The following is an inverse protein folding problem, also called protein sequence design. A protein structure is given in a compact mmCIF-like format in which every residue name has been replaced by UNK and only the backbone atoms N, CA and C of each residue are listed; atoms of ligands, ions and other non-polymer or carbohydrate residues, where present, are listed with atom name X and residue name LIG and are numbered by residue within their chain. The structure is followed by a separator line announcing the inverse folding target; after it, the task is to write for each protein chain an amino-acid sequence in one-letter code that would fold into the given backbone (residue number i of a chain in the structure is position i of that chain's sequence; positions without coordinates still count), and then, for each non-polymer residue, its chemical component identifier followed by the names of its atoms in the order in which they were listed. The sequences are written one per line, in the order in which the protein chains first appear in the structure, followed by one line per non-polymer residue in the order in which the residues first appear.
data_IF_574798796875
#
_entry.id   IF_574798796875
#
_cell.length_a   1.000
_cell.length_b   1.000
_cell.length_c   1.000
_cell.angle_alpha   90.00
_cell.angle_beta   90.00
_cell.angle_gamma   90.00
#
_symmetry.space_group_name_H-M   'P 1'
#
loop_
_entity.id
_entity.type
_entity.pdbx_description
1 polymer ?
#
# COMPACT_ATOMS: atom_id res chain seq x y z
N UNK A 1 13.79 -41.32 -34.64
CA UNK A 1 13.29 -42.41 -35.36
C UNK A 1 11.64 -42.39 -35.79
N UNK A 2 11.67 -41.63 -37.17
CA UNK A 2 10.49 -41.75 -37.50
C UNK A 2 11.03 -41.59 -39.16
N UNK A 3 11.56 -42.31 -39.77
CA UNK A 3 12.10 -41.91 -41.23
C UNK A 3 11.36 -42.01 -41.89
N UNK A 4 11.54 -41.27 -43.12
CA UNK A 4 11.60 -41.32 -44.58
C UNK A 4 9.96 -41.26 -45.34
N UNK A 5 9.95 -40.45 -46.67
CA UNK A 5 10.54 -40.23 -47.48
C UNK A 5 10.02 -39.30 -48.21
N UNK A 6 11.08 -37.89 -48.28
CA UNK A 6 10.66 -37.18 -49.55
C UNK A 6 10.83 -37.46 -50.71
N UNK A 7 10.45 -38.27 -52.24
CA UNK A 7 10.78 -38.26 -53.25
C UNK A 7 10.50 -37.42 -54.15
N UNK A 8 11.78 -36.50 -54.79
CA UNK A 8 12.01 -35.34 -55.58
C UNK A 8 11.55 -36.57 -56.70
N UNK A 9 10.36 -35.95 -57.64
CA UNK A 9 10.21 -36.08 -58.86
C UNK A 9 9.95 -35.12 -60.01
N UNK A 10 10.69 -34.87 -61.03
CA UNK A 10 11.11 -33.26 -61.83
C UNK A 10 9.87 -32.75 -62.75
N UNK A 11 9.05 -32.28 -63.09
CA UNK A 11 8.45 -31.54 -64.18
C UNK A 11 7.23 -31.11 -64.02
N UNK A 12 7.04 -30.14 -64.49
CA UNK A 12 5.38 -29.67 -65.15
C UNK A 12 4.20 -28.74 -64.02
N UNK A 13 4.93 -27.46 -63.84
CA UNK A 13 4.14 -26.33 -63.65
C UNK A 13 2.44 -26.82 -63.25
N UNK A 14 1.84 -27.09 -62.44
CA UNK A 14 0.14 -26.73 -62.02
C UNK A 14 -0.20 -26.27 -61.06
N UNK A 15 -0.04 -25.50 -60.62
CA UNK A 15 -1.10 -24.51 -59.42
C UNK A 15 -1.40 -25.70 -58.67
N UNK A 16 -1.42 -25.11 -57.04
CA UNK A 16 -3.04 -25.30 -55.98
C UNK A 16 -2.28 -25.87 -55.29
N UNK A 17 -2.36 -25.05 -54.16
CA UNK A 17 -2.49 -24.71 -52.50
C UNK A 17 -1.16 -24.66 -51.92
N UNK A 18 -0.83 -23.74 -51.66
CA UNK A 18 -0.17 -23.73 -50.23
C UNK A 18 -1.34 -22.78 -48.95
N UNK A 19 -1.85 -23.53 -48.83
CA UNK A 19 -2.87 -22.79 -47.17
C UNK A 19 -1.77 -22.20 -46.33
N UNK A 20 -2.15 -20.90 -46.80
CA UNK A 20 -1.35 -19.75 -45.27
C UNK A 20 -2.11 -20.28 -43.91
N UNK A 21 -0.82 -21.14 -43.48
CA UNK A 21 -1.39 -20.95 -42.10
C UNK A 21 -1.54 -19.91 -41.10
N UNK A 22 -2.35 -19.55 -40.73
CA UNK A 22 -2.63 -18.27 -39.83
C UNK A 22 -1.57 -18.55 -38.92
N UNK A 23 -0.30 -17.92 -38.89
CA UNK A 23 0.61 -17.89 -37.90
C UNK A 23 -0.02 -17.81 -36.44
N UNK A 24 -0.27 -18.56 -35.43
CA UNK A 24 -0.75 -18.72 -34.36
C UNK A 24 0.51 -17.69 -33.62
N UNK A 25 -0.09 -16.31 -33.74
CA UNK A 25 0.37 -15.30 -32.78
C UNK A 25 -0.16 -15.55 -31.47
N UNK A 26 0.31 -16.59 -30.95
CA UNK A 26 0.49 -16.73 -29.53
C UNK A 26 0.53 -15.15 -29.29
N UNK A 27 -0.18 -14.21 -28.58
CA UNK A 27 -0.25 -13.33 -27.61
C UNK A 27 0.22 -13.43 -26.82
N UNK A 28 1.33 -13.66 -26.12
CA UNK A 28 2.04 -13.22 -24.75
C UNK A 28 1.34 -12.39 -24.61
N UNK A 29 0.58 -12.15 -23.47
CA UNK A 29 -0.66 -11.46 -22.88
C UNK A 29 0.79 -11.07 -21.74
N UNK A 30 0.88 -9.46 -21.83
CA UNK A 30 1.95 -8.65 -21.54
C UNK A 30 1.56 -8.81 -20.09
N UNK A 31 1.93 -9.65 -18.99
CA UNK A 31 1.02 -9.38 -17.52
C UNK A 31 1.17 -7.95 -17.49
N UNK A 32 -0.53 -8.34 -17.08
CA UNK A 32 -1.18 -6.97 -16.53
C UNK A 32 -0.86 -6.51 -15.16
N UNK A 33 0.21 -5.96 -15.18
CA UNK A 33 0.68 -4.80 -13.85
C UNK A 33 -0.71 -3.97 -13.67
N UNK A 34 -1.47 -4.62 -12.85
CA UNK A 34 -2.63 -3.83 -12.42
C UNK A 34 -1.92 -2.98 -11.40
N UNK A 35 -1.87 -2.17 -11.77
CA UNK A 35 -1.61 -0.42 -10.97
C UNK A 35 -2.89 -0.48 -9.96
N UNK A 36 -2.90 -1.37 -8.56
CA UNK A 36 -3.83 -1.02 -7.99
C UNK A 36 -3.65 0.24 -7.99
N UNK A 37 -4.71 0.48 -7.43
CA UNK A 37 -5.10 2.29 -6.80
C UNK A 37 -5.03 1.65 -5.36
N UNK A 38 -4.50 3.09 -5.09
CA UNK A 38 -4.70 3.04 -3.40
C UNK A 38 -6.53 3.23 -2.73
N UNK A 39 -6.99 2.14 -1.87
CA UNK A 39 -8.12 2.42 -1.52
C UNK A 39 -8.32 4.19 -0.26
N UNK A 40 -7.47 3.95 -0.18
CA UNK A 40 -7.41 5.58 0.53
C UNK A 40 -6.14 6.18 0.84
N UNK A 41 -6.33 7.39 1.43
CA UNK A 41 -4.71 7.66 1.42
C UNK A 41 -4.46 8.73 3.03
N UNK A 42 -3.77 8.27 4.34
CA UNK A 42 -3.29 8.66 5.18
C UNK A 42 -2.60 10.05 5.05
N UNK A 43 -2.89 11.23 5.42
CA UNK A 43 -1.70 12.60 5.48
C UNK A 43 -1.66 12.95 6.75
N UNK A 44 -0.72 13.13 7.63
CA UNK A 44 -0.24 13.81 8.82
C UNK A 44 0.42 14.95 8.69
N UNK A 45 -0.29 16.31 8.78
CA UNK A 45 0.64 17.50 8.66
C UNK A 45 1.23 17.85 9.41
N UNK A 46 2.50 17.99 9.51
CA UNK A 46 3.32 18.62 10.06
C UNK A 46 3.77 18.08 11.85
N UNK A 47 4.23 16.96 11.52
CA UNK A 47 4.32 16.28 12.93
C UNK A 47 5.36 16.60 13.88
N UNK A 48 5.43 16.65 14.99
CA UNK A 48 6.22 16.64 16.11
C UNK A 48 7.59 16.35 16.05
N UNK A 49 8.31 16.53 15.39
CA UNK A 49 10.14 15.64 15.75
C UNK A 49 10.85 15.58 17.35
N UNK A 50 10.93 14.68 17.22
CA UNK A 50 12.16 14.77 18.84
C UNK A 50 13.32 13.74 18.48
N UNK A 51 14.35 14.50 19.00
CA UNK A 51 15.79 13.77 18.50
C UNK A 51 16.48 13.48 19.53
N UNK A 52 16.98 12.53 20.30
CA UNK A 52 17.73 12.14 21.27
C UNK A 52 18.85 11.64 20.85
N UNK A 53 19.94 11.11 21.69
CA UNK A 53 21.33 10.63 21.27
C UNK A 53 20.62 8.80 20.87
N UNK A 54 21.17 8.24 20.01
CA UNK A 54 20.66 7.39 19.27
C UNK A 54 19.08 7.00 18.72
N UNK A 55 18.28 7.99 19.74
CA UNK A 55 16.85 8.03 19.33
C UNK A 55 15.79 9.20 18.37
N UNK A 56 15.32 8.41 17.47
CA UNK A 56 14.37 9.71 16.49
C UNK A 56 13.07 9.28 16.48
N UNK A 57 11.93 10.24 17.33
CA UNK A 57 10.86 9.92 17.25
C UNK A 57 9.80 11.18 16.74
N UNK A 58 8.74 10.43 16.09
CA UNK A 58 7.09 11.74 15.52
C UNK A 58 6.50 11.47 15.70
N UNK A 59 5.66 12.42 16.31
CA UNK A 59 4.02 11.97 16.55
C UNK A 59 3.48 13.28 16.05
N UNK A 60 2.17 12.85 15.41
CA UNK A 60 1.19 13.90 15.06
C UNK A 60 0.16 13.67 14.59
N UNK A 61 -0.72 14.52 14.25
CA UNK A 61 -2.01 13.89 13.85
C UNK A 61 -2.83 14.58 12.81
N UNK A 62 -3.47 13.67 12.06
CA UNK A 62 -4.44 14.17 10.00
C UNK A 62 -5.34 13.23 10.24
N UNK A 63 -5.29 12.75 9.21
CA UNK A 63 -6.80 12.69 8.14
C UNK A 63 -6.59 11.30 7.64
N UNK A 64 -7.37 10.52 7.81
CA UNK A 64 -7.65 9.26 6.08
C UNK A 64 -8.28 9.27 5.72
N UNK A 65 -8.45 9.57 4.32
CA UNK A 65 -9.20 9.78 3.68
C UNK A 65 -9.74 8.53 2.70
N UNK A 66 -10.66 7.95 2.68
CA UNK A 66 -11.30 7.02 1.73
C UNK A 66 -12.69 7.02 1.27
N UNK A 67 -13.06 6.06 0.51
CA UNK A 67 -14.41 5.95 -0.39
C UNK A 67 -15.05 4.64 0.92
N UNK A 68 -16.24 5.16 1.35
CA UNK A 68 -17.30 3.74 1.63
C UNK A 68 -18.02 3.37 0.88
N UNK A 69 -18.85 2.39 1.17
CA UNK A 69 -19.09 1.16 0.35
C UNK A 69 -20.18 1.59 -0.67
N UNK A 70 -20.77 2.89 -0.24
CA UNK A 70 -21.70 3.74 -1.28
C UNK A 70 -20.90 4.95 -2.10
N UNK A 71 -19.24 4.70 -2.19
CA UNK A 71 -18.44 5.49 -2.91
C UNK A 71 -18.63 7.05 -2.38
N UNK A 72 -19.04 7.48 -1.00
CA UNK A 72 -19.04 8.97 -0.19
C UNK A 72 -17.17 9.14 -0.29
N UNK A 73 -17.06 10.03 -0.39
CA UNK A 73 -15.86 10.36 0.73
C UNK A 73 -15.89 10.09 1.94
N UNK A 74 -15.09 9.78 2.46
CA UNK A 74 -15.44 9.14 4.00
C UNK A 74 -14.11 10.21 4.19
N UNK A 75 -13.88 10.68 5.61
CA UNK A 75 -12.45 11.20 6.00
C UNK A 75 -12.82 10.75 7.79
N UNK A 76 -11.22 9.98 8.28
CA UNK A 76 -10.82 9.87 9.58
C UNK A 76 -10.25 10.82 10.64
N UNK A 77 -10.01 10.99 11.49
CA UNK A 77 -8.96 11.29 11.99
C UNK A 77 -7.89 10.61 12.39
N UNK A 78 -7.05 10.56 12.43
CA UNK A 78 -5.70 9.30 13.05
C UNK A 78 -4.64 10.17 13.26
N UNK A 79 -4.24 9.84 14.52
CA UNK A 79 -2.78 10.05 15.06
C UNK A 79 -2.00 9.32 14.44
N UNK A 80 -0.49 9.68 14.61
CA UNK A 80 0.47 8.58 14.03
C UNK A 80 1.88 9.07 15.23
N UNK A 81 2.41 7.81 15.39
CA UNK A 81 3.83 7.83 16.34
C UNK A 81 4.45 6.95 15.63
N UNK A 82 5.56 7.18 15.46
CA UNK A 82 6.82 6.93 14.57
C UNK A 82 8.19 7.05 15.12
N UNK A 83 8.80 5.78 15.06
CA UNK A 83 10.35 6.08 15.62
C UNK A 83 11.58 4.90 15.11
N UNK A 84 13.02 5.65 15.44
CA UNK A 84 14.16 4.78 15.11
C UNK A 84 15.37 4.87 15.58
N UNK A 85 16.15 4.01 15.77
CA UNK A 85 17.54 4.15 16.46
C UNK A 85 18.34 4.79 15.59
N UNK A 86 17.97 6.40 14.98
CA UNK A 86 18.98 7.16 14.38
C UNK A 86 19.36 8.27 14.86
N UNK A 87 18.85 8.78 16.15
CA UNK A 87 19.34 9.77 16.68
C UNK A 87 21.22 10.08 16.69
N UNK A 88 20.92 11.74 16.21
CA UNK A 88 22.43 11.62 16.03
C UNK A 88 22.90 13.39 16.75
N UNK A 89 21.71 13.88 17.24
CA UNK A 89 21.39 15.05 18.15
C UNK A 89 20.81 15.50 19.35
N UNK A 90 20.52 16.52 19.50
CA UNK A 90 19.27 16.71 20.64
C UNK A 90 18.67 17.95 20.07
N UNK A 91 17.05 17.43 19.88
CA UNK A 91 16.35 18.69 18.74
C UNK A 91 15.09 18.10 19.05
N UNK A 92 14.26 19.35 19.52
CA UNK A 92 12.73 19.99 19.06
C UNK A 92 12.67 20.07 17.94
N UNK A 93 11.57 19.59 16.96
CA UNK A 93 11.49 20.42 15.77
C UNK A 93 9.77 19.99 15.29
N UNK A 94 10.07 20.83 14.48
CA UNK A 94 8.40 19.94 13.06
C UNK A 94 9.13 19.19 11.58
N UNK A 95 8.55 18.05 11.81
CA UNK A 95 9.22 17.48 10.31
C UNK A 95 7.75 17.88 8.86
N UNK A 96 8.62 17.07 7.79
CA UNK A 96 7.43 17.07 6.76
C UNK A 96 6.37 16.31 6.96
N UNK A 97 5.27 16.54 6.26
CA UNK A 97 4.22 15.61 6.47
C UNK A 97 4.53 14.38 5.93
N UNK A 98 3.80 13.45 6.82
CA UNK A 98 3.73 11.86 6.76
C UNK A 98 2.70 11.77 5.40
N UNK A 99 3.00 11.06 4.45
CA UNK A 99 1.67 10.37 3.20
C UNK A 99 2.17 9.06 3.45
N UNK A 100 0.96 8.52 3.71
CA UNK A 100 0.87 6.82 3.94
C UNK A 100 -0.67 6.23 1.99
N UNK A 101 0.19 6.06 1.22
CA UNK A 101 -1.34 5.17 1.13
C UNK A 101 -1.59 3.85 1.45
N UNK A 102 -2.83 3.71 1.14
CA UNK A 102 -3.55 2.36 1.86
C UNK A 102 -4.09 1.62 0.82
N UNK A 103 -3.46 0.36 0.61
CA UNK A 103 -4.04 -0.69 -0.65
C UNK A 103 -5.19 -1.93 0.40
N UNK A 104 -4.32 -2.46 1.62
CA UNK A 104 -4.89 -3.29 2.58
C UNK A 104 -6.50 -2.58 2.99
N UNK A 105 -7.68 -3.61 2.32
CA UNK A 105 -8.87 -3.16 3.02
C UNK A 105 -8.94 -3.49 5.31
N UNK A 106 -8.15 -4.60 5.59
CA UNK A 106 -7.97 -4.25 6.58
C UNK A 106 -7.17 -3.69 7.55
N UNK A 107 -6.17 -2.87 7.12
CA UNK A 107 -5.47 -1.52 7.44
C UNK A 107 -6.96 -0.51 7.38
N UNK A 108 -7.54 -0.43 6.22
CA UNK A 108 -8.65 0.86 6.29
C UNK A 108 -9.75 0.59 7.15
N UNK A 109 -10.06 -0.60 7.60
CA UNK A 109 -11.21 -1.15 8.10
C UNK A 109 -10.73 -0.79 9.53
N UNK A 110 -9.20 -0.65 10.45
CA UNK A 110 -9.22 -0.46 11.43
C UNK A 110 -8.93 0.60 11.76
N UNK A 111 -7.93 1.57 10.49
CA UNK A 111 -8.57 3.07 10.66
C UNK A 111 -9.66 4.00 10.79
N UNK A 112 -10.81 3.37 10.27
CA UNK A 112 -12.16 3.38 10.17
C UNK A 112 -12.66 3.44 11.67
N UNK A 113 -12.34 2.05 12.28
CA UNK A 113 -12.87 1.89 13.46
C UNK A 113 -12.15 2.80 14.94
N UNK A 114 -11.12 3.56 14.18
CA UNK A 114 -9.87 3.99 15.41
C UNK A 114 -9.35 3.03 15.80
N UNK A 115 -8.90 1.31 15.35
CA UNK A 115 -8.53 0.73 16.11
C UNK A 115 -6.70 0.53 15.55
N UNK A 116 -5.82 0.11 16.61
CA UNK A 116 -3.98 0.47 16.39
C UNK A 116 -3.90 -0.25 15.11
N UNK A 117 -2.80 0.06 14.59
CA UNK A 117 -2.27 -0.28 13.03
C UNK A 117 -0.87 -0.27 13.50
N UNK A 118 -0.31 -1.37 14.04
CA UNK A 118 1.51 -1.47 14.57
C UNK A 118 1.83 -2.01 12.38
N UNK A 119 2.74 -1.13 12.37
CA UNK A 119 3.98 -1.03 11.07
C UNK A 119 3.93 -3.11 11.02
N UNK A 120 4.94 -2.89 11.50
CA UNK A 120 5.06 -4.39 11.84
C UNK A 120 4.28 -5.76 11.56
N UNK A 121 3.16 -5.60 11.80
CA UNK A 121 2.29 -6.39 11.21
C UNK A 121 1.50 -6.36 9.46
N UNK A 122 2.06 -5.32 8.94
CA UNK A 122 1.85 -5.53 8.17
C UNK A 122 2.81 -5.13 6.88
N UNK A 123 2.38 -5.23 5.38
CA UNK A 123 3.80 -5.46 4.29
C UNK A 123 3.73 -3.89 3.88
N UNK A 124 4.98 -3.23 4.40
CA UNK A 124 4.92 -1.68 4.26
C UNK A 124 5.94 -1.71 3.44
N UNK A 125 5.78 -0.54 2.13
CA UNK A 125 6.77 -0.26 0.95
C UNK A 125 6.95 1.07 1.31
N UNK A 126 8.53 1.36 1.44
CA UNK A 126 9.16 2.61 1.19
C UNK A 126 8.99 3.04 -0.42
N UNK A 127 8.80 2.15 -1.73
CA UNK A 127 8.99 2.79 -2.92
C UNK A 127 7.78 2.11 -3.79
N UNK A 128 7.59 2.62 -5.16
CA UNK A 128 6.51 2.67 -5.54
C UNK A 128 6.37 1.75 -6.17
N UNK A 129 5.33 0.92 -6.65
CA UNK A 129 5.13 -0.39 -7.71
C UNK A 129 5.62 -1.90 -6.96
N UNK A 130 5.62 -1.61 -5.70
CA UNK A 130 5.87 -3.33 -4.54
C UNK A 130 4.19 -3.30 -4.40
N UNK A 131 4.26 -4.28 -4.50
CA UNK A 131 2.85 -4.55 -3.84
C UNK A 131 2.99 -4.78 -1.99
N UNK A 132 2.21 -4.39 -1.54
CA UNK A 132 2.38 -3.85 -0.16
C UNK A 132 0.80 -3.43 0.44
N UNK A 133 0.48 -3.66 1.75
CA UNK A 133 -1.01 -3.10 2.62
C UNK A 133 -0.73 -1.57 2.96
N UNK A 134 0.56 -1.47 2.82
CA UNK A 134 0.72 0.13 2.86
C UNK A 134 2.10 0.50 1.80
N UNK A 135 2.10 1.68 1.28
CA UNK A 135 3.17 2.45 0.53
C UNK A 135 3.23 4.17 1.23
N UNK A 136 4.50 4.01 1.91
CA UNK A 136 4.46 5.30 2.34
C UNK A 136 5.31 5.94 0.94
N UNK A 137 4.90 7.39 1.03
CA UNK A 137 4.75 8.06 0.12
C UNK A 137 6.24 9.50 0.51
N UNK A 138 6.16 9.67 1.79
CA UNK A 138 6.99 10.90 2.38
C UNK A 138 6.82 10.59 3.89
N UNK A 139 7.69 11.66 4.87
CA UNK A 139 7.89 11.66 6.12
C UNK A 139 8.34 10.76 6.65
N UNK A 140 8.20 9.32 6.48
CA UNK A 140 8.93 8.14 6.91
C UNK A 140 9.63 7.59 6.61
N UNK A 141 10.90 6.90 7.04
CA UNK A 141 11.58 5.93 6.23
C UNK A 141 11.78 4.42 7.03
N UNK A 142 12.25 4.01 6.19
CA UNK A 142 12.60 2.06 6.41
C UNK A 142 13.15 1.66 7.62
N UNK A 143 14.16 2.74 8.07
CA UNK A 143 15.26 2.35 9.32
C UNK A 143 14.34 2.17 10.64
N UNK A 144 13.09 2.78 10.64
CA UNK A 144 12.10 3.12 11.76
C UNK A 144 10.80 1.89 11.88
N UNK A 145 9.84 2.21 12.75
CA UNK A 145 8.31 1.33 13.06
C UNK A 145 7.79 3.15 13.01
N UNK A 146 6.49 2.27 13.01
CA UNK A 146 5.09 3.74 13.49
C UNK A 146 4.10 3.10 13.44
N UNK A 147 3.48 3.22 14.31
CA UNK A 147 1.83 3.01 15.02
C UNK A 147 0.50 3.80 14.34
N UNK A 148 -0.56 3.63 14.05
CA UNK A 148 -1.50 4.58 13.49
C UNK A 148 -2.23 4.37 14.48
N UNK A 149 -3.04 5.52 14.90
CA UNK A 149 -4.18 5.47 16.06
C UNK A 149 -3.98 4.58 17.53
N UNK A 150 -2.65 5.11 18.09
CA UNK A 150 -2.06 4.59 19.28
C UNK A 150 -2.64 4.35 20.15
N UNK A 151 -3.00 3.17 20.77
CA UNK A 151 -4.08 3.23 22.00
C UNK A 151 -3.44 3.14 23.64
N UNK A 152 -3.00 4.27 24.40
CA UNK A 152 -2.62 4.15 25.42
C UNK A 152 -3.08 2.64 26.41
N UNK A 153 -1.83 2.61 26.80
CA UNK A 153 -2.13 1.46 27.90
C UNK A 153 -2.80 1.28 29.29
N UNK A 154 -2.84 2.43 29.65
CA UNK A 154 -3.85 2.90 30.51
C UNK A 154 -4.91 3.09 30.23
N UNK A 155 -5.58 2.75 28.89
CA UNK A 155 -7.14 3.01 29.08
C UNK A 155 -7.87 2.09 29.63
N UNK A 156 -7.39 1.13 29.72
CA UNK A 156 -8.34 0.32 30.69
C UNK A 156 -8.42 0.76 32.28
N UNK A 157 -7.33 1.29 33.08
CA UNK A 157 -7.62 1.64 34.11
C UNK A 157 -8.45 2.91 34.21
N UNK A 158 -8.82 3.82 33.00
CA UNK A 158 -10.01 5.07 33.17
C UNK A 158 -10.95 5.07 32.35
N UNK A 159 -11.60 3.59 31.93
CA UNK A 159 -12.36 2.94 30.69
C UNK A 159 -12.81 3.81 29.75
N UNK A 160 -11.72 4.53 28.99
CA UNK A 160 -12.02 5.54 28.06
C UNK A 160 -12.51 4.91 26.95
N UNK A 161 -13.60 4.77 26.36
CA UNK A 161 -14.51 4.45 25.23
C UNK A 161 -13.79 4.93 23.55
N UNK A 162 -13.29 4.63 23.00
CA UNK A 162 -12.98 5.62 21.74
C UNK A 162 -14.44 5.82 21.31
N UNK A 163 -14.93 7.40 20.52
CA UNK A 163 -15.60 7.47 19.98
C UNK A 163 -15.62 7.22 18.42
N UNK A 164 -16.25 6.04 17.94
CA UNK A 164 -16.00 5.56 16.61
C UNK A 164 -16.10 6.63 15.58
N UNK A 165 -15.63 6.41 14.14
CA UNK A 165 -15.29 7.34 12.98
C UNK A 165 -17.10 6.97 12.83
N UNK A 166 -17.92 8.08 12.50
CA UNK A 166 -19.03 7.82 11.69
C UNK A 166 -18.98 7.24 10.16
N UNK A 167 -17.91 7.41 9.75
CA UNK A 167 -17.50 6.47 8.47
C UNK A 167 -17.60 4.82 8.40
N UNK A 168 -17.36 4.32 10.08
CA UNK A 168 -17.37 2.73 10.55
C UNK A 168 -18.88 2.38 10.38
N UNK A 169 -20.14 3.20 10.14
CA UNK A 169 -21.35 3.16 10.29
C UNK A 169 -22.16 2.96 9.24
N UNK A 170 -21.61 1.98 8.12
CA UNK A 170 -22.29 2.26 6.96
C UNK A 170 -22.34 0.42 6.65
N UNK A 171 -23.27 0.12 7.52
CA UNK A 171 -23.82 -1.27 6.95
C UNK A 171 -24.93 -1.27 7.72
N UNK A 172 -26.12 -0.70 7.76
CA UNK A 172 -27.52 -1.60 8.49
C UNK A 172 -27.43 -3.20 7.96
#
# INVERSE_FOLDING_TARGET
MLLNRCVFLWWLAVWLFCLFEPGNQAFAESGDRRIQSPIGQLVIHQPRIGVLFQLKGLKGDGYYRTRNAAGQLCEAEVSLVAGSFAGQSLGIGTAADVVIDVYSLAVSQHLLRVEEVVSDDYLVAYQPGISADMVVRSGLDASGGFILQPQPRWRSWWRLESKGNPCAQVND
#
